data_IF_912895803277
#
_entry.id   IF_912895803277
#
_cell.length_a   1.000
_cell.length_b   1.000
_cell.length_c   1.000
_cell.angle_alpha   90.00
_cell.angle_beta   90.00
_cell.angle_gamma   90.00
#
_symmetry.space_group_name_H-M   'P 1'
#
loop_
_entity.id
_entity.type
_entity.pdbx_description
1 polymer ?
#
# COMPACT_ATOMS: atom_id res chain seq x y z
N UNK A 1 9.10 21.31 -17.20
CA UNK A 1 9.61 20.28 -15.77
C UNK A 1 10.38 19.04 -17.03
N UNK A 2 11.71 18.93 -17.02
CA UNK A 2 12.46 18.17 -18.20
C UNK A 2 11.74 16.68 -17.44
N UNK A 3 11.55 15.96 -18.43
CA UNK A 3 11.25 14.67 -18.35
C UNK A 3 12.50 13.87 -17.42
N UNK A 4 12.19 13.09 -16.64
CA UNK A 4 13.19 12.04 -16.19
C UNK A 4 13.68 11.40 -17.31
N UNK A 5 14.68 10.30 -16.79
CA UNK A 5 15.20 9.14 -17.98
C UNK A 5 14.17 8.08 -18.12
N UNK A 6 13.42 7.82 -17.17
CA UNK A 6 12.78 7.09 -17.26
C UNK A 6 11.23 7.22 -17.80
N UNK A 7 10.55 8.22 -17.72
CA UNK A 7 9.95 8.66 -18.44
C UNK A 7 9.94 9.32 -19.49
N UNK A 8 11.17 9.84 -20.15
CA UNK A 8 11.73 9.41 -21.60
C UNK A 8 11.61 8.28 -22.17
N UNK A 9 12.05 7.04 -21.54
CA UNK A 9 11.85 5.96 -22.07
C UNK A 9 10.33 5.18 -21.91
N UNK A 10 9.62 5.04 -21.02
CA UNK A 10 8.23 5.10 -21.16
C UNK A 10 7.55 5.62 -21.82
N UNK A 11 7.77 6.81 -22.71
CA UNK A 11 7.53 7.81 -23.79
C UNK A 11 7.91 6.78 -24.98
N UNK A 12 9.21 6.48 -25.14
CA UNK A 12 9.59 5.91 -26.47
C UNK A 12 8.89 4.40 -26.38
N UNK A 13 9.07 3.66 -25.06
CA UNK A 13 8.18 2.35 -25.11
C UNK A 13 6.71 2.62 -25.66
N UNK A 14 6.16 3.43 -25.06
CA UNK A 14 4.61 3.98 -25.18
C UNK A 14 4.02 4.14 -26.79
N UNK A 15 4.91 4.60 -27.34
CA UNK A 15 4.92 5.46 -28.92
C UNK A 15 5.45 4.04 -29.76
N UNK A 16 6.16 2.99 -29.19
CA UNK A 16 6.34 1.71 -29.76
C UNK A 16 5.02 0.61 -30.46
N UNK A 17 4.65 0.58 -29.17
CA UNK A 17 3.13 0.05 -28.55
C UNK A 17 1.95 0.74 -29.42
N UNK A 18 1.78 1.81 -29.01
CA UNK A 18 0.95 2.36 -29.90
C UNK A 18 0.69 2.55 -31.45
N UNK A 19 1.89 2.72 -31.96
CA UNK A 19 2.11 2.25 -33.44
C UNK A 19 2.22 0.52 -33.96
N UNK A 20 2.32 -0.52 -33.00
CA UNK A 20 2.21 -1.74 -33.08
C UNK A 20 0.65 -2.51 -32.65
N UNK A 21 -0.09 -1.83 -31.82
CA UNK A 21 -0.99 -2.46 -31.20
C UNK A 21 -1.14 -3.57 -30.59
N UNK A 22 -0.30 -4.43 -30.64
CA UNK A 22 -0.78 -5.87 -30.56
C UNK A 22 -1.04 -6.35 -29.17
N UNK A 23 -0.20 -5.67 -28.47
CA UNK A 23 -1.10 -5.49 -27.06
C UNK A 23 -2.12 -5.25 -26.46
N UNK A 24 -3.42 -4.88 -26.87
CA UNK A 24 -4.27 -3.48 -27.15
C UNK A 24 -5.09 -4.35 -25.87
N UNK A 25 -5.62 -5.69 -26.07
CA UNK A 25 -6.45 -6.31 -25.43
C UNK A 25 -5.65 -6.96 -23.92
N UNK A 26 -4.41 -6.92 -23.55
CA UNK A 26 -4.13 -7.58 -22.55
C UNK A 26 -4.17 -6.66 -21.25
N UNK A 27 -4.01 -4.99 -21.29
CA UNK A 27 -4.46 -4.59 -19.72
C UNK A 27 -5.23 -3.27 -19.94
N UNK A 28 -5.62 -2.98 -18.67
CA UNK A 28 -5.94 -1.64 -19.10
C UNK A 28 -5.48 -0.40 -19.64
N UNK A 29 -3.98 -0.49 -19.98
CA UNK A 29 -2.73 0.56 -19.76
C UNK A 29 -2.87 0.67 -21.46
N UNK A 30 -2.90 -0.28 -22.37
CA UNK A 30 -3.47 -0.14 -23.44
C UNK A 30 -4.47 0.70 -23.96
N UNK A 31 -5.76 0.28 -23.80
CA UNK A 31 -7.12 0.78 -24.33
C UNK A 31 -6.44 2.42 -24.03
N UNK A 32 -6.21 2.33 -22.68
CA UNK A 32 -6.27 3.89 -22.03
C UNK A 32 -4.85 5.05 -23.21
N UNK A 33 -4.00 4.11 -23.40
CA UNK A 33 -2.80 4.44 -24.13
C UNK A 33 -3.49 5.21 -25.55
N UNK A 34 -3.91 4.15 -25.99
CA UNK A 34 -4.25 4.30 -27.20
C UNK A 34 -5.20 5.44 -27.95
N UNK A 35 -5.80 5.89 -27.35
CA UNK A 35 -7.00 7.14 -26.93
C UNK A 35 -6.05 8.62 -27.30
N UNK A 36 -4.58 8.34 -27.27
CA UNK A 36 -3.85 9.35 -27.09
C UNK A 36 -2.79 9.64 -28.31
N UNK A 37 -2.29 10.65 -28.90
CA UNK A 37 -1.35 11.04 -30.10
C UNK A 37 -0.01 11.22 -29.25
N UNK A 38 0.30 11.46 -27.84
CA UNK A 38 1.33 11.80 -27.71
C UNK A 38 1.09 11.64 -26.14
N UNK A 39 2.25 11.20 -25.13
CA UNK A 39 2.12 11.53 -23.76
C UNK A 39 2.79 12.15 -23.59
N UNK A 40 1.78 12.55 -22.73
CA UNK A 40 2.06 13.89 -21.57
C UNK A 40 3.34 13.11 -20.22
N UNK A 41 4.16 13.74 -19.29
CA UNK A 41 4.56 13.19 -18.32
C UNK A 41 3.38 12.70 -17.15
N UNK A 42 2.13 13.82 -17.13
CA UNK A 42 1.22 12.64 -16.93
C UNK A 42 0.73 11.48 -16.73
N UNK A 43 0.61 11.71 -18.78
CA UNK A 43 -0.10 10.32 -18.96
C UNK A 43 0.96 9.06 -18.84
N UNK A 44 2.07 9.35 -18.86
CA UNK A 44 3.03 8.08 -18.34
C UNK A 44 2.89 7.81 -17.14
N UNK A 45 2.98 9.24 -15.94
CA UNK A 45 2.77 8.63 -14.50
C UNK A 45 1.26 7.82 -14.41
N UNK A 46 0.32 8.40 -15.04
CA UNK A 46 -0.82 7.35 -14.99
C UNK A 46 -0.87 6.14 -15.34
N UNK A 47 -0.32 6.03 -16.58
CA UNK A 47 -0.30 4.36 -17.13
C UNK A 47 0.84 3.66 -16.26
N UNK A 48 2.00 4.22 -15.68
CA UNK A 48 2.84 3.36 -14.84
C UNK A 48 1.96 3.08 -13.04
N UNK A 49 0.89 3.99 -12.92
CA UNK A 49 -0.20 3.32 -11.61
C UNK A 49 -1.34 2.55 -12.19
N UNK A 50 -1.36 3.07 -13.46
CA UNK A 50 -2.71 1.61 -13.89
C UNK A 50 -2.35 0.29 -14.22
N UNK A 51 -0.75 0.12 -14.22
CA UNK A 51 -0.23 -1.09 -14.84
C UNK A 51 -0.11 -2.12 -13.57
N UNK A 52 -0.61 -2.68 -13.35
CA UNK A 52 -0.67 -4.01 -12.37
C UNK A 52 1.02 -4.94 -12.43
N UNK A 53 1.65 -4.78 -13.35
CA UNK A 53 2.71 -5.18 -13.75
C UNK A 53 2.74 -6.93 -13.94
N UNK A 54 1.62 -7.30 -14.73
CA UNK A 54 1.08 -8.83 -15.46
C UNK A 54 1.94 -9.59 -15.92
N UNK A 55 3.28 -8.87 -16.42
CA UNK A 55 4.07 -9.71 -17.77
C UNK A 55 3.59 -9.85 -19.02
N UNK A 56 2.48 -10.09 -19.12
CA UNK A 56 1.96 -10.82 -20.52
C UNK A 56 2.72 -9.77 -21.74
N UNK A 57 2.66 -8.13 -21.23
CA UNK A 57 2.81 -7.57 -22.33
C UNK A 57 4.49 -7.87 -22.76
N UNK A 58 5.40 -8.29 -22.35
CA UNK A 58 6.31 -8.52 -22.31
C UNK A 58 6.72 -10.32 -23.19
N UNK A 59 6.22 -10.62 -22.18
CA UNK A 59 6.11 -12.09 -23.09
C UNK A 59 5.28 -12.16 -24.17
N UNK A 60 4.86 -11.99 -24.48
CA UNK A 60 3.76 -11.31 -25.77
C UNK A 60 4.62 -10.74 -27.12
N UNK A 61 5.19 -9.81 -26.45
CA UNK A 61 5.52 -9.05 -27.38
C UNK A 61 7.19 -9.00 -28.71
N UNK A 62 6.86 -9.28 -29.77
CA UNK A 62 7.76 -9.74 -30.55
C UNK A 62 9.45 -8.58 -30.75
N UNK A 63 8.97 -7.36 -29.42
CA UNK A 63 10.12 -6.48 -29.35
C UNK A 63 10.94 -6.69 -28.33
N UNK A 64 10.38 -7.70 -27.61
CA UNK A 64 10.87 -7.89 -26.19
C UNK A 64 12.54 -8.72 -26.16
N UNK A 65 13.68 -8.26 -25.09
CA UNK A 65 14.68 -8.47 -25.22
C UNK A 65 14.74 -9.87 -25.29
N UNK A 66 16.03 -10.42 -26.49
CA UNK A 66 16.43 -9.73 -27.22
C UNK A 66 16.40 -8.71 -28.19
N UNK A 67 15.41 -8.40 -28.50
CA UNK A 67 15.41 -7.69 -29.74
C UNK A 67 15.83 -5.94 -29.56
N UNK A 68 16.19 -5.57 -30.57
CA UNK A 68 17.19 -4.27 -30.56
C UNK A 68 16.30 -3.22 -30.28
N UNK A 69 14.78 -3.08 -30.40
CA UNK A 69 13.94 -2.06 -29.49
C UNK A 69 13.88 -2.20 -28.48
N UNK A 70 13.97 -3.68 -26.94
CA UNK A 70 13.99 -3.40 -26.25
C UNK A 70 12.95 -2.98 -25.19
N UNK A 71 11.66 -3.60 -25.67
CA UNK A 71 10.71 -3.29 -25.24
C UNK A 71 10.10 -3.51 -24.13
N UNK A 72 10.41 -3.34 -22.87
CA UNK A 72 10.77 -3.67 -21.61
C UNK A 72 9.45 -2.92 -20.75
N UNK A 73 8.54 -3.06 -21.49
CA UNK A 73 7.03 -1.93 -20.28
C UNK A 73 7.13 -2.48 -19.16
N UNK A 74 6.64 -3.61 -18.57
CA UNK A 74 6.59 -3.78 -17.25
C UNK A 74 7.64 -3.27 -16.49
N UNK A 75 9.05 -3.76 -16.72
CA UNK A 75 10.13 -3.23 -15.76
C UNK A 75 10.29 -1.35 -16.06
N UNK A 76 10.21 -0.64 -16.99
CA UNK A 76 9.99 0.56 -17.34
C UNK A 76 8.76 1.31 -16.42
N UNK A 77 7.64 0.01 -16.37
CA UNK A 77 6.59 1.36 -15.48
C UNK A 77 6.59 1.05 -14.69
N UNK A 78 7.23 0.19 -13.83
CA UNK A 78 8.26 -0.08 -12.63
C UNK A 78 8.81 0.65 -11.69
N UNK A 79 9.34 1.26 -12.11
CA UNK A 79 10.65 2.51 -12.01
C UNK A 79 10.10 4.29 -12.30
N UNK A 80 8.95 4.09 -13.32
CA UNK A 80 7.78 5.39 -13.25
C UNK A 80 7.36 5.37 -12.21
N UNK A 81 6.33 4.66 -11.80
CA UNK A 81 5.72 4.05 -11.08
C UNK A 81 6.60 4.40 -9.43
N UNK A 82 7.87 3.60 -8.62
CA UNK A 82 8.43 3.87 -7.74
C UNK A 82 8.57 5.26 -7.52
N UNK A 83 9.30 6.13 -8.91
CA UNK A 83 9.84 7.76 -9.30
C UNK A 83 8.77 8.53 -8.63
N UNK A 84 7.22 8.21 -9.58
CA UNK A 84 6.19 8.90 -8.62
C UNK A 84 6.05 9.18 -7.11
N UNK A 85 6.18 7.91 -6.89
CA UNK A 85 5.83 7.60 -4.97
C UNK A 85 6.75 9.14 -4.33
N UNK A 86 8.02 9.12 -4.55
CA UNK A 86 8.59 10.24 -4.58
C UNK A 86 8.50 11.67 -4.79
N UNK A 87 7.80 11.96 -6.28
CA UNK A 87 7.45 13.02 -6.51
C UNK A 87 6.40 13.57 -6.20
N UNK A 88 5.56 12.47 -5.58
CA UNK A 88 4.22 13.19 -4.91
C UNK A 88 4.04 12.91 -3.65
N UNK A 89 5.11 12.32 -2.78
CA UNK A 89 5.48 12.58 -1.51
C UNK A 89 5.71 13.81 -0.67
N UNK A 90 4.38 14.14 0.34
CA UNK A 90 4.03 15.66 1.18
C UNK A 90 4.57 14.93 2.41
N UNK A 91 4.70 16.29 3.60
CA UNK A 91 5.81 17.41 2.65
C UNK A 91 7.15 16.93 1.64
N UNK A 92 7.48 17.71 0.43
CA UNK A 92 8.41 17.06 -0.34
C UNK A 92 9.77 16.85 0.65
N UNK A 93 9.96 18.06 1.78
CA UNK A 93 11.53 17.79 2.33
C UNK A 93 11.84 15.98 2.71
N UNK A 94 10.82 15.03 3.00
CA UNK A 94 10.89 14.15 3.87
C UNK A 94 10.98 13.05 2.12
N UNK A 95 10.66 12.99 1.19
CA UNK A 95 10.77 12.20 -0.01
C UNK A 95 12.19 11.59 0.09
N UNK A 96 13.52 12.19 0.45
CA UNK A 96 14.62 11.61 -0.21
C UNK A 96 15.15 10.71 1.20
N UNK A 97 14.80 10.64 2.35
CA UNK A 97 14.54 9.80 3.58
C UNK A 97 14.15 8.83 3.27
N UNK A 98 13.36 8.22 2.66
CA UNK A 98 12.57 7.05 2.48
C UNK A 98 13.08 6.37 1.01
N UNK A 99 13.88 7.30 0.43
CA UNK A 99 14.33 6.86 -1.14
C UNK A 99 15.62 5.41 -0.99
N UNK A 100 16.35 5.26 0.12
CA UNK A 100 17.51 4.64 0.49
C UNK A 100 17.07 3.57 1.65
N UNK A 101 16.38 3.83 2.58
CA UNK A 101 16.51 3.57 4.10
C UNK A 101 15.52 2.89 4.84
N UNK A 102 14.03 3.41 4.54
CA UNK A 102 12.81 2.81 4.91
C UNK A 102 12.98 1.59 6.18
N UNK A 103 13.28 0.53 5.74
CA UNK A 103 13.37 -0.50 6.72
C UNK A 103 14.35 -0.01 8.48
N UNK A 104 15.65 0.26 8.01
CA UNK A 104 16.28 0.88 9.09
C UNK A 104 15.31 2.29 9.85
N UNK A 105 14.79 2.78 9.15
CA UNK A 105 13.93 3.82 9.52
C UNK A 105 12.85 3.70 10.19
N UNK A 106 12.25 2.54 9.80
CA UNK A 106 11.24 1.90 10.73
C UNK A 106 11.46 1.11 11.53
N UNK A 107 12.15 0.29 11.67
CA UNK A 107 13.05 -0.43 12.79
C UNK A 107 13.34 0.17 13.93
N UNK A 108 14.42 1.45 14.05
CA UNK A 108 14.59 2.59 14.50
C UNK A 108 13.80 3.22 15.14
N UNK A 109 12.68 4.04 14.70
CA UNK A 109 11.29 4.52 14.90
C UNK A 109 10.56 3.47 15.68
N UNK A 110 10.52 2.31 15.46
CA UNK A 110 9.89 0.97 16.57
C UNK A 110 10.53 1.02 17.69
N UNK A 111 11.76 0.79 17.71
CA UNK A 111 13.02 0.14 19.12
C UNK A 111 13.18 1.77 19.81
N UNK A 112 12.80 2.53 19.24
CA UNK A 112 13.27 4.23 19.86
C UNK A 112 11.42 4.70 20.63
N UNK A 113 10.74 3.98 19.89
CA UNK A 113 9.30 4.53 20.90
C UNK A 113 8.96 3.36 21.86
N UNK A 114 9.08 2.08 21.21
CA UNK A 114 9.61 1.00 22.66
C UNK A 114 10.44 1.33 23.43
N UNK A 115 11.64 2.06 23.78
CA UNK A 115 12.47 1.75 24.42
C UNK A 115 12.01 3.41 24.99
N UNK A 116 11.36 4.22 24.53
CA UNK A 116 10.82 5.41 25.36
C UNK A 116 9.42 5.19 26.61
N UNK A 117 8.39 4.29 25.59
CA UNK A 117 7.83 3.72 26.38
C UNK A 117 8.24 2.81 27.82
N UNK A 118 9.16 1.90 27.59
CA UNK A 118 9.50 1.06 28.34
C UNK A 118 10.22 1.92 29.69
N UNK A 119 11.26 3.15 28.68
CA UNK A 119 11.85 4.05 30.04
C UNK A 119 10.93 4.65 30.85
N UNK A 120 9.77 5.27 30.74
CA UNK A 120 8.64 6.31 31.06
C UNK A 120 8.36 5.30 32.25
N UNK A 121 7.62 4.12 32.11
CA UNK A 121 7.16 3.12 32.68
C UNK A 121 8.10 2.83 33.56
N UNK A 122 9.58 2.76 33.35
CA UNK A 122 10.54 2.09 34.45
C UNK A 122 10.63 3.33 35.77
N UNK A 123 10.94 4.36 34.82
CA UNK A 123 10.87 5.51 35.53
C UNK A 123 9.92 5.83 37.00
N UNK A 124 8.96 5.66 36.74
CA UNK A 124 7.89 5.86 37.16
C UNK A 124 6.78 4.88 38.07
N UNK A 125 7.06 3.72 37.50
CA UNK A 125 6.68 2.50 38.17
C UNK A 125 6.61 1.08 37.75
N UNK A 126 8.39 1.12 37.80
CA UNK A 126 8.83 -0.19 37.07
C UNK A 126 8.65 -1.78 37.26
N UNK A 127 7.16 -1.75 38.90
CA UNK A 127 6.51 -3.05 39.27
C UNK A 127 5.33 -3.04 38.07
N UNK A 128 5.24 -1.77 37.65
CA UNK A 128 4.27 -1.92 36.31
C UNK A 128 4.94 -2.62 35.01
N UNK A 129 5.60 -3.05 34.57
CA UNK A 129 6.16 -3.54 33.67
C UNK A 129 6.18 -5.32 33.25
N UNK A 130 6.18 -5.75 34.77
CA UNK A 130 6.26 -6.71 34.97
C UNK A 130 5.34 -7.15 35.53
N UNK A 131 4.16 -6.59 36.47
CA UNK A 131 3.01 -6.69 37.17
C UNK A 131 2.09 -7.45 36.41
N UNK A 132 1.82 -8.71 37.01
CA UNK A 132 0.16 -9.61 35.87
C UNK A 132 -1.19 -8.45 36.74
N UNK A 133 -1.34 -7.85 35.93
CA UNK A 133 -2.49 -7.26 36.03
C UNK A 133 -3.54 -7.75 35.18
N UNK A 134 -4.83 -8.16 36.15
CA UNK A 134 -6.09 -8.50 35.65
C UNK A 134 -7.43 -7.50 35.36
N UNK A 135 -7.96 -7.20 34.63
CA UNK A 135 -9.03 -6.83 34.29
C UNK A 135 -9.49 -5.57 33.46
N UNK A 136 -10.64 -4.90 33.03
CA UNK A 136 -10.61 -3.44 32.45
C UNK A 136 -9.53 -2.90 32.75
N UNK A 137 -9.38 -1.60 32.18
CA UNK A 137 -8.10 -0.71 32.31
C UNK A 137 -6.61 -1.08 32.43
N UNK A 138 -6.09 -2.47 32.77
CA UNK A 138 -4.94 -2.80 32.94
C UNK A 138 -3.73 -2.40 31.76
N UNK A 139 -4.12 -2.23 30.63
CA UNK A 139 -3.37 -1.42 29.56
C UNK A 139 -2.92 0.37 29.83
N UNK A 140 -4.13 0.79 30.47
CA UNK A 140 -4.20 2.47 30.91
C UNK A 140 -2.98 2.68 31.70
N UNK A 141 -2.44 1.48 32.51
CA UNK A 141 -1.70 1.72 33.98
C UNK A 141 -0.27 1.93 33.15
N UNK A 142 -0.04 1.17 31.92
CA UNK A 142 1.24 1.83 30.86
C UNK A 142 1.24 2.81 30.39
N UNK A 143 0.33 3.45 30.00
CA UNK A 143 -0.02 4.72 29.15
C UNK A 143 -1.41 4.74 28.87
N UNK A 144 -1.49 5.98 29.66
CA UNK A 144 -2.86 6.82 29.99
C UNK A 144 -3.43 6.56 28.64
N UNK A 145 -4.76 6.35 28.74
CA UNK A 145 -5.90 6.76 27.32
C UNK A 145 -6.03 7.95 26.27
N UNK A 146 -5.64 8.80 26.75
CA UNK A 146 -5.81 10.29 26.88
C UNK A 146 -4.50 10.13 25.99
N UNK A 147 -3.18 9.95 26.77
CA UNK A 147 -1.49 10.26 25.47
C UNK A 147 -1.61 9.10 24.69
N UNK A 148 -2.07 8.23 24.74
CA UNK A 148 -2.36 7.27 23.78
C UNK A 148 -3.30 7.58 22.12
N UNK A 149 -4.58 8.17 22.83
CA UNK A 149 -5.06 8.93 21.82
C UNK A 149 -4.54 10.22 21.16
N UNK A 150 -3.84 11.05 21.63
CA UNK A 150 -3.14 11.87 21.17
C UNK A 150 -2.01 11.49 20.75
N UNK A 151 -1.08 10.61 21.15
CA UNK A 151 0.10 10.53 19.96
C UNK A 151 -0.26 9.68 18.85
N UNK A 152 -1.40 8.87 18.46
CA UNK A 152 -1.68 7.79 17.82
C UNK A 152 -2.66 8.49 16.40
N UNK A 153 -3.16 9.20 17.32
CA UNK A 153 -3.85 9.99 17.21
C UNK A 153 -3.49 11.62 15.40
N UNK A 154 -2.42 12.20 16.29
CA UNK A 154 -1.36 12.95 15.69
C UNK A 154 -0.87 12.26 14.29
N UNK A 155 -0.17 10.90 14.85
CA UNK A 155 0.21 10.42 13.51
C UNK A 155 -0.67 9.95 12.79
N UNK A 156 -1.78 9.40 12.96
CA UNK A 156 -3.48 9.03 11.98
C UNK A 156 -3.20 10.33 10.96
N UNK A 157 -3.30 11.79 11.58
CA UNK A 157 -3.67 12.92 11.14
C UNK A 157 -3.27 13.28 10.49
N UNK A 158 -1.51 12.82 10.56
CA UNK A 158 -0.21 13.27 9.68
C UNK A 158 -0.66 12.67 8.46
N UNK A 159 -0.84 11.02 8.71
CA UNK A 159 -0.61 9.86 7.76
C UNK A 159 -1.78 11.13 6.43
N UNK A 160 -2.85 10.82 7.30
CA UNK A 160 -4.11 11.22 6.40
C UNK A 160 -3.82 12.56 5.52
N UNK A 161 -3.32 13.97 6.18
CA UNK A 161 -2.73 15.08 5.73
C UNK A 161 -1.73 14.68 4.43
N UNK A 162 -0.64 13.87 4.64
CA UNK A 162 0.05 13.75 4.12
C UNK A 162 -0.23 12.68 2.67
N UNK A 163 -1.31 11.75 2.64
CA UNK A 163 -2.07 11.27 1.47
C UNK A 163 -2.44 12.07 0.69
N UNK A 164 -3.71 12.97 1.33
CA UNK A 164 -4.67 14.14 0.61
C UNK A 164 -3.55 15.12 0.22
N UNK A 165 -2.65 15.68 0.28
CA UNK A 165 -1.76 16.20 -0.43
C UNK A 165 -0.76 15.23 -1.37
N UNK A 166 -0.79 14.38 -1.29
CA UNK A 166 -0.58 13.56 -2.48
C UNK A 166 -0.97 13.32 -3.27
N UNK A 167 -2.25 12.63 -3.25
CA UNK A 167 -3.53 12.11 -3.80
C UNK A 167 -3.65 13.15 -4.62
N UNK A 168 -3.83 14.89 -4.02
CA UNK A 168 -3.78 16.22 -5.18
C UNK A 168 -2.91 16.17 -5.58
N UNK A 169 -1.88 16.00 -5.60
CA UNK A 169 -1.13 16.41 -6.27
C UNK A 169 -0.96 15.09 -7.46
N UNK A 170 -0.75 14.10 -6.98
CA UNK A 170 -1.10 12.97 -8.32
C UNK A 170 -1.95 13.52 -9.22
N UNK A 171 -3.55 13.53 -9.08
CA UNK A 171 -4.82 14.05 -9.39
C UNK A 171 -4.11 15.25 -10.41
N UNK A 172 -3.60 16.12 -10.03
CA UNK A 172 -3.09 17.32 -11.21
C UNK A 172 -2.53 16.95 -11.80
N UNK A 173 -1.39 16.06 -11.51
CA UNK A 173 -0.32 15.64 -12.70
C UNK A 173 -1.13 14.74 -13.53
N UNK A 174 -1.73 13.72 -13.46
CA UNK A 174 -2.61 13.15 -14.90
C UNK A 174 -3.33 14.10 -15.18
N UNK A 175 -4.08 15.05 -14.99
CA UNK A 175 -4.83 16.46 -15.64
C UNK A 175 -6.17 15.42 -15.66
N UNK A 176 -6.91 15.23 -14.48
CA UNK A 176 -8.11 14.40 -14.46
C UNK A 176 -8.69 15.84 -13.87
N UNK A 177 -10.20 15.92 -14.25
CA UNK A 177 -10.92 16.94 -13.46
C UNK A 177 -11.76 16.83 -12.06
N UNK A 178 -11.30 17.34 -11.15
CA UNK A 178 -12.37 17.22 -10.24
C UNK A 178 -13.12 16.69 -9.73
N UNK A 179 -14.16 17.33 -10.91
CA UNK A 179 -15.38 16.89 -11.20
C UNK A 179 -15.92 15.65 -11.48
N UNK A 180 -15.02 14.89 -11.69
CA UNK A 180 -14.99 12.84 -11.97
C UNK A 180 -15.45 12.45 -10.85
N UNK A 181 -14.59 12.92 -9.51
CA UNK A 181 -14.84 12.82 -8.50
C UNK A 181 -16.31 12.44 -7.67
N UNK A 182 -17.23 13.51 -8.32
CA UNK A 182 -18.92 13.57 -7.92
C UNK A 182 -19.14 12.26 -8.85
N UNK A 183 -19.00 12.00 -9.89
CA UNK A 183 -19.64 10.96 -10.57
C UNK A 183 -19.52 9.38 -10.55
N UNK A 184 -20.94 9.46 -9.93
CA UNK A 184 -20.81 8.14 -9.40
C UNK A 184 -20.21 6.66 -9.58
N UNK A 185 -20.88 6.44 -11.60
CA UNK A 185 -20.39 5.54 -12.21
C UNK A 185 -18.85 5.32 -11.74
N UNK A 186 -17.97 5.87 -12.57
CA UNK A 186 -16.79 5.72 -12.82
C UNK A 186 -16.00 5.32 -11.32
N UNK A 187 -16.68 5.52 -10.42
CA UNK A 187 -15.98 5.77 -8.88
C UNK A 187 -16.14 4.41 -8.49
N UNK A 188 -18.09 4.18 -8.44
CA UNK A 188 -18.20 2.56 -8.35
C UNK A 188 -17.36 1.46 -9.34
N UNK A 189 -17.30 1.75 -10.03
CA UNK A 189 -16.25 0.95 -11.30
C UNK A 189 -15.00 0.77 -10.48
N UNK A 190 -14.38 1.62 -10.30
CA UNK A 190 -13.08 2.32 -10.22
C UNK A 190 -13.03 1.20 -8.25
N UNK A 191 -13.65 1.00 -7.68
CA UNK A 191 -13.94 0.17 -6.27
C UNK A 191 -14.09 -0.48 -6.19
N UNK A 192 -15.24 -1.21 -7.53
CA UNK A 192 -14.91 -3.08 -8.00
C UNK A 192 -13.89 -2.96 -8.25
N UNK A 193 -13.42 -2.68 -9.37
CA UNK A 193 -12.27 -3.25 -9.98
C UNK A 193 -10.74 -3.22 -8.51
N UNK A 194 -11.03 -2.01 -8.20
CA UNK A 194 -9.71 -2.02 -7.09
C UNK A 194 -10.08 -3.09 -5.93
N UNK A 195 -11.22 -3.21 -5.19
CA UNK A 195 -11.57 -4.73 -4.51
C UNK A 195 -11.47 -5.99 -4.75
N UNK A 196 -11.56 -6.21 -6.47
CA UNK A 196 -11.28 -7.18 -7.00
C UNK A 196 -10.14 -7.41 -7.60
N UNK A 197 -8.92 -6.44 -7.75
CA UNK A 197 -8.15 -6.47 -8.34
C UNK A 197 -8.32 -6.79 -9.59
N UNK A 198 -9.06 -6.71 -10.50
CA UNK A 198 -9.37 -6.98 -12.06
C UNK A 198 -8.32 -7.43 -12.84
N UNK A 199 -7.60 -6.16 -12.79
CA UNK A 199 -6.45 -5.88 -13.63
C UNK A 199 -5.23 -6.32 -13.25
N UNK A 200 -5.07 -7.21 -12.33
CA UNK A 200 -3.89 -8.07 -11.86
C UNK A 200 -4.06 -9.29 -12.84
N UNK A 201 -4.76 -9.82 -13.46
CA UNK A 201 -4.87 -10.84 -13.99
C UNK A 201 -4.47 -10.67 -15.38
N UNK A 202 -4.05 -9.74 -15.97
CA UNK A 202 -3.51 -9.42 -17.61
C UNK A 202 -4.53 -9.58 -18.52
N UNK A 203 -6.29 -9.35 -18.35
CA UNK A 203 -6.54 -9.83 -19.44
C UNK A 203 -7.77 -10.70 -19.64
N UNK A 204 -7.49 -11.49 -18.00
CA UNK A 204 -7.86 -12.70 -17.62
C UNK A 204 -7.30 -14.35 -17.41
N UNK A 205 -6.47 -14.61 -18.21
CA UNK A 205 -5.09 -15.65 -18.36
C UNK A 205 -4.41 -15.46 -16.85
N UNK A 206 -3.98 -14.25 -16.07
CA UNK A 206 -3.26 -14.62 -15.36
C UNK A 206 -1.90 -13.97 -15.36
N UNK A 207 -0.95 -13.44 -14.46
CA UNK A 207 0.16 -12.85 -14.22
C UNK A 207 1.03 -14.02 -14.34
N UNK A 208 2.13 -13.77 -15.20
CA UNK A 208 3.31 -14.20 -15.96
C UNK A 208 4.30 -14.13 -14.75
N UNK A 209 5.38 -14.96 -14.57
CA UNK A 209 6.33 -14.94 -13.22
C UNK A 209 7.96 -15.53 -13.64
N UNK A 210 8.10 -16.40 -13.26
CA UNK A 210 10.18 -16.60 -13.89
C UNK A 210 9.47 -17.70 -15.26
N UNK A 211 8.44 -18.43 -15.28
CA UNK A 211 8.33 -19.42 -16.37
C UNK A 211 6.63 -18.59 -17.44
N UNK A 212 6.48 -18.66 -18.98
CA UNK A 212 5.81 -18.34 -19.40
C UNK A 212 4.06 -18.89 -19.39
N UNK A 213 4.04 -19.19 -17.94
CA UNK A 213 2.79 -20.33 -17.55
C UNK A 213 2.19 -19.50 -16.38
N UNK A 214 1.06 -18.39 -16.70
CA UNK A 214 0.51 -17.49 -15.70
C UNK A 214 -0.37 -18.27 -14.63
N UNK A 215 0.44 -18.38 -13.92
CA UNK A 215 0.61 -19.21 -12.64
C UNK A 215 0.80 -18.33 -11.27
N UNK A 216 -0.03 -17.19 -10.56
CA UNK A 216 0.26 -16.34 -9.39
C UNK A 216 -0.97 -15.81 -8.64
N UNK A 217 -0.40 -16.34 -7.22
CA UNK A 217 -0.86 -15.97 -6.02
C UNK A 217 -0.95 -15.12 -5.33
N UNK A 218 -0.49 -13.86 -6.31
CA UNK A 218 -0.44 -12.39 -5.77
C UNK A 218 -1.73 -11.77 -5.44
N UNK A 219 -2.50 -12.19 -6.06
CA UNK A 219 -3.87 -11.82 -6.16
C UNK A 219 -4.35 -12.38 -4.74
N UNK A 220 -3.97 -13.67 -4.17
CA UNK A 220 -4.61 -14.36 -2.59
C UNK A 220 -3.76 -13.55 -1.56
N UNK A 221 -2.58 -13.13 -2.10
CA UNK A 221 -1.44 -12.84 -1.12
C UNK A 221 -2.06 -10.83 -0.86
N UNK A 222 -2.43 -10.65 -1.62
CA UNK A 222 -2.67 -9.27 -1.99
C UNK A 222 -4.10 -8.91 -1.49
N UNK A 223 -5.30 -9.86 -1.58
CA UNK A 223 -6.24 -9.72 -0.41
C UNK A 223 -6.05 -10.04 1.19
N UNK A 224 -5.56 -11.21 1.28
CA UNK A 224 -5.44 -11.40 2.71
C UNK A 224 -4.26 -10.33 3.27
N UNK A 225 -3.33 -9.11 2.52
CA UNK A 225 -3.09 -8.13 3.10
C UNK A 225 -3.57 -7.03 2.99
N UNK A 226 -4.58 -6.62 2.26
CA UNK A 226 -5.47 -5.75 1.97
C UNK A 226 -7.00 -5.80 3.14
N UNK A 227 -7.62 -6.64 3.05
CA UNK A 227 -8.44 -7.23 4.03
C UNK A 227 -7.90 -7.12 4.89
N UNK A 228 -7.04 -8.16 5.62
CA UNK A 228 -6.38 -8.34 7.26
C UNK A 228 -6.33 -6.56 7.71
N UNK A 229 -5.47 -5.92 7.01
CA UNK A 229 -5.21 -4.51 7.10
C UNK A 229 -6.48 -3.74 7.74
N UNK A 230 -7.74 -4.19 7.02
CA UNK A 230 -8.82 -3.27 7.24
C UNK A 230 -9.57 -3.94 8.32
N UNK A 231 -9.41 -5.26 8.49
CA UNK A 231 -9.87 -5.75 9.41
C UNK A 231 -9.37 -5.39 10.82
N UNK A 232 -8.03 -5.41 11.27
CA UNK A 232 -7.16 -4.53 12.02
C UNK A 232 -7.66 -3.12 11.97
N UNK A 233 -7.95 -2.46 11.40
CA UNK A 233 -8.55 -1.04 11.59
C UNK A 233 -9.54 -0.81 11.46
N UNK A 234 -10.59 -1.81 11.05
CA UNK A 234 -12.28 -2.04 11.83
C UNK A 234 -12.09 -2.24 13.30
N UNK A 235 -11.36 -3.00 13.66
CA UNK A 235 -11.18 -3.68 15.30
C UNK A 235 -10.48 -2.79 15.98
N UNK A 236 -9.49 -1.72 15.46
CA UNK A 236 -9.23 -0.40 16.14
C UNK A 236 -10.74 0.61 16.17
N UNK A 237 -10.99 0.54 15.20
CA UNK A 237 -12.64 1.71 14.91
C UNK A 237 -13.86 1.19 15.98
N UNK A 238 -13.40 0.00 15.80
CA UNK A 238 -14.69 -0.57 16.95
C UNK A 238 -14.41 -0.42 18.85
N UNK A 239 -13.21 -0.65 18.68
CA UNK A 239 -12.32 -0.91 19.95
C UNK A 239 -13.03 0.96 20.49
N UNK A 240 -12.43 1.58 19.80
CA UNK A 240 -12.38 3.23 19.96
C UNK A 240 -14.22 3.60 20.47
N UNK A 241 -14.97 2.72 19.40
CA UNK A 241 -16.63 3.08 19.69
C UNK A 241 -16.84 2.65 20.96
N UNK A 242 -16.07 1.42 21.47
CA UNK A 242 -16.88 0.73 23.00
C UNK A 242 -16.48 1.69 23.85
N UNK A 243 -15.13 1.96 23.91
CA UNK A 243 -14.82 2.53 24.50
C UNK A 243 -15.38 4.39 24.79
N UNK A 244 -15.86 5.24 24.19
CA UNK A 244 -16.49 6.10 23.91
C UNK A 244 -17.52 6.26 23.79
N UNK A 245 -18.35 5.38 23.43
CA UNK A 245 -20.48 5.47 22.95
C UNK A 245 -20.52 4.01 24.41
N UNK A 246 -19.92 3.30 24.49
CA UNK A 246 -20.51 2.10 25.43
C UNK A 246 -19.58 2.00 26.88
N UNK A 247 -18.90 2.77 27.04
CA UNK A 247 -17.66 2.96 27.95
C UNK A 247 -17.32 1.81 28.39
N UNK A 248 -16.85 0.69 27.57
CA UNK A 248 -16.49 -0.12 28.31
C UNK A 248 -14.87 -0.68 27.72
N UNK A 249 -13.95 -0.93 28.64
CA UNK A 249 -13.02 -1.36 28.38
C UNK A 249 -12.23 -2.06 28.13
N UNK A 250 -10.68 -1.87 27.70
CA UNK A 250 -9.92 -3.36 27.09
C UNK A 250 -9.12 -3.90 28.54
N UNK A 251 -9.00 -5.16 28.70
CA UNK A 251 -9.15 -5.78 27.93
C UNK A 251 -10.34 -6.98 26.95
N UNK A 252 -11.16 -6.95 25.81
CA UNK A 252 -11.91 -7.53 25.78
C UNK A 252 -11.66 -9.29 25.66
N UNK A 253 -12.90 -9.44 26.00
CA UNK A 253 -12.84 -10.96 25.84
C UNK A 253 -12.69 -11.42 24.36
N UNK A 254 -11.88 -12.79 23.95
CA UNK A 254 -11.67 -13.27 22.69
C UNK A 254 -13.18 -13.35 21.25
N UNK A 255 -14.19 -13.20 21.69
CA UNK A 255 -15.16 -13.56 21.01
C UNK A 255 -15.88 -11.96 21.02
N UNK A 256 -15.28 -11.10 21.44
CA UNK A 256 -15.52 -10.15 21.05
C UNK A 256 -15.62 -9.41 19.87
N UNK A 257 -15.95 -8.63 18.94
CA UNK A 257 -16.02 -8.04 17.72
C UNK A 257 -14.61 -7.67 17.72
N UNK A 258 -13.88 -6.26 18.51
CA UNK A 258 -12.59 -5.71 18.31
C UNK A 258 -11.78 -7.44 18.49
N UNK A 259 -11.94 -8.22 19.25
CA UNK A 259 -10.96 -9.75 18.95
C UNK A 259 -10.90 -9.96 18.00
N UNK A 260 -12.19 -10.42 17.31
CA UNK A 260 -12.10 -11.16 16.43
C UNK A 260 -11.61 -10.43 15.11
N UNK A 261 -12.08 -9.25 14.68
CA UNK A 261 -11.63 -8.52 13.46
C UNK A 261 -10.38 -8.56 13.83
N UNK A 262 -9.88 -8.20 15.16
CA UNK A 262 -7.91 -7.87 15.03
C UNK A 262 -7.15 -9.54 14.66
N UNK A 263 -7.61 -10.35 15.38
CA UNK A 263 -6.91 -11.72 14.82
C UNK A 263 -7.29 -12.07 13.95
N UNK A 264 -8.50 -11.85 12.83
CA UNK A 264 -8.35 -12.50 11.61
C UNK A 264 -7.70 -11.09 10.59
N UNK A 265 -7.44 -10.09 11.13
CA UNK A 265 -6.68 -8.86 10.77
C UNK A 265 -5.40 -8.70 10.56
N UNK A 266 -5.01 -9.55 12.07
CA UNK A 266 -3.44 -9.98 12.28
C UNK A 266 -3.01 -11.53 11.50
N UNK A 267 -3.79 -12.44 11.34
CA UNK A 267 -3.64 -13.34 10.47
C UNK A 267 -3.58 -12.89 8.83
N UNK A 268 -3.89 -12.23 8.39
CA UNK A 268 -4.18 -11.77 7.21
C UNK A 268 -2.67 -10.98 6.61
N UNK A 269 -2.70 -10.15 7.54
CA UNK A 269 -1.13 -9.08 7.75
C UNK A 269 -0.21 -9.89 7.94
N UNK A 270 -0.17 -10.71 8.68
CA UNK A 270 0.97 -11.73 8.44
C UNK A 270 1.29 -12.68 6.97
N UNK A 271 0.39 -13.94 6.84
CA UNK A 271 -0.11 -14.67 6.25
C UNK A 271 0.47 -13.59 4.55
N UNK A 272 -0.74 -12.90 3.65
CA UNK A 272 -0.69 -12.25 3.06
C UNK A 272 0.45 -11.42 2.41
N UNK A 273 1.72 -10.85 3.58
CA UNK A 273 2.67 -10.02 3.16
C UNK A 273 3.79 -11.34 2.97
N UNK A 274 3.86 -12.11 3.64
CA UNK A 274 5.06 -13.28 3.87
C UNK A 274 4.96 -14.18 2.00
N UNK A 275 3.09 -14.12 1.78
CA UNK A 275 3.35 -14.82 0.76
C UNK A 275 3.68 -13.96 -1.19
N UNK A 276 3.38 -12.29 -0.46
CA UNK A 276 3.34 -11.54 -1.77
C UNK A 276 5.23 -11.53 -1.66
N UNK A 277 5.77 -11.80 -0.69
CA UNK A 277 7.19 -11.97 -0.42
C UNK A 277 7.80 -13.18 -1.24
N UNK A 278 7.42 -14.09 -0.97
CA UNK A 278 7.58 -15.07 -1.47
C UNK A 278 7.34 -15.21 -2.99
N UNK A 279 5.74 -14.67 -3.24
CA UNK A 279 5.78 -14.17 -4.71
C UNK A 279 6.82 -13.25 -5.73
N UNK A 280 7.24 -12.70 -5.12
CA UNK A 280 7.81 -11.66 -5.69
C UNK A 280 9.44 -12.28 -6.06
N UNK A 281 9.63 -13.18 -5.09
CA UNK A 281 11.36 -14.24 -5.43
C UNK A 281 11.20 -14.78 -6.55
N UNK A 282 10.06 -15.05 -6.80
CA UNK A 282 9.67 -15.94 -7.63
C UNK A 282 9.68 -15.45 -9.57
N UNK A 283 9.46 -13.57 -9.42
CA UNK A 283 9.17 -13.01 -10.86
C UNK A 283 10.24 -13.13 -11.61
N UNK A 284 10.63 -12.46 -13.01
CA UNK A 284 11.63 -12.90 -13.52
C UNK A 284 12.34 -11.29 -13.19
N UNK A 285 13.33 -11.13 -13.25
CA UNK A 285 14.13 -9.71 -12.43
C UNK A 285 13.92 -8.68 -13.63
N UNK A 286 13.51 -9.35 -15.37
CA UNK A 286 13.78 -8.53 -16.66
C UNK A 286 12.26 -7.83 -16.73
N UNK A 287 10.93 -7.85 -15.36
CA UNK A 287 9.87 -7.57 -15.25
C UNK A 287 9.75 -6.60 -14.36
N UNK A 288 11.09 -6.63 -13.33
CA UNK A 288 11.15 -5.95 -11.76
C UNK A 288 12.05 -4.56 -12.30
N UNK A 289 12.06 -3.59 -11.38
CA UNK A 289 12.87 -2.42 -10.90
C UNK A 289 13.55 -3.34 -10.05
N UNK A 290 14.68 -3.45 -10.03
CA UNK A 290 15.71 -3.86 -8.59
C UNK A 290 15.97 -2.73 -7.41
N UNK A 291 15.66 -1.59 -7.53
CA UNK A 291 15.71 -0.38 -6.75
C UNK A 291 14.43 -0.52 -5.96
N UNK A 292 13.34 -1.41 -6.30
CA UNK A 292 11.97 -0.95 -5.59
C UNK A 292 12.14 -2.04 -4.39
N UNK A 293 13.21 -2.87 -4.79
CA UNK A 293 13.25 -4.11 -3.21
C UNK A 293 13.70 -3.33 -2.28
N UNK A 294 13.95 -2.38 -1.73
CA UNK A 294 14.46 -2.06 -0.57
C UNK A 294 12.93 -1.73 0.10
N UNK A 295 12.39 -0.61 -0.39
CA UNK A 295 10.94 -0.52 0.16
C UNK A 295 9.79 -1.24 0.10
N UNK A 296 10.00 -2.07 -0.64
CA UNK A 296 8.74 -3.36 -0.43
C UNK A 296 9.29 -3.97 0.38
N UNK A 297 10.51 -4.64 0.47
CA UNK A 297 10.90 -5.79 1.92
C UNK A 297 10.43 -4.96 2.80
N UNK A 298 11.01 -3.32 3.16
CA UNK A 298 10.63 -2.79 4.41
C UNK A 298 9.15 -2.67 4.75
N UNK A 299 7.90 -2.60 3.34
CA UNK A 299 6.79 -2.24 4.05
C UNK A 299 6.30 -3.77 4.62
N UNK A 300 6.24 -4.85 3.72
CA UNK A 300 5.92 -6.13 4.20
C UNK A 300 6.41 -6.68 5.53
N UNK A 301 7.92 -6.71 6.07
CA UNK A 301 8.51 -6.60 7.22
C UNK A 301 7.40 -6.02 8.41
N UNK A 302 7.02 -4.60 7.94
CA UNK A 302 6.27 -3.89 8.81
C UNK A 302 5.44 -4.41 9.52
N UNK A 303 4.32 -4.59 8.65
CA UNK A 303 2.88 -5.22 8.25
C UNK A 303 3.30 -6.97 9.07
N UNK A 304 3.94 -7.17 8.85
CA UNK A 304 4.29 -8.55 9.61
C UNK A 304 4.56 -8.45 11.02
N UNK A 305 5.69 -7.68 11.51
CA UNK A 305 6.09 -7.06 13.00
C UNK A 305 4.63 -6.87 13.65
N UNK A 306 4.05 -6.02 12.68
CA UNK A 306 2.95 -5.63 13.16
C UNK A 306 1.50 -6.31 13.57
N UNK A 307 1.65 -7.72 12.60
CA UNK A 307 0.67 -8.88 13.21
C UNK A 307 1.16 -9.74 14.09
N UNK A 308 2.46 -9.79 14.09
CA UNK A 308 2.78 -10.87 14.95
C UNK A 308 3.03 -10.01 16.54
N UNK A 309 3.50 -9.38 16.76
CA UNK A 309 3.30 -8.40 17.94
C UNK A 309 1.89 -8.28 18.64
N UNK A 310 0.83 -7.98 17.78
CA UNK A 310 -0.18 -7.70 17.99
C UNK A 310 -0.88 -9.35 18.47
N UNK A 311 -0.79 -9.94 18.01
CA UNK A 311 -0.94 -11.62 18.27
C UNK A 311 -0.58 -11.77 19.34
N UNK A 312 0.62 -11.90 19.07
CA UNK A 312 1.68 -12.18 20.69
C UNK A 312 0.92 -11.17 21.98
N UNK A 313 0.88 -10.32 22.20
CA UNK A 313 0.28 -9.30 23.42
C UNK A 313 -1.25 -10.06 23.17
N UNK A 314 -1.86 -10.67 22.33
CA UNK A 314 -3.18 -11.17 22.65
C UNK A 314 -2.91 -12.44 23.25
N UNK A 315 -1.86 -13.07 22.75
CA UNK A 315 -1.87 -14.51 23.30
C UNK A 315 -1.40 -14.39 24.72
N UNK A 316 -0.55 -13.91 25.44
CA UNK A 316 0.50 -13.43 26.38
C UNK A 316 -0.02 -12.46 27.49
N UNK A 317 -1.01 -11.81 26.75
CA UNK A 317 -2.23 -10.48 27.90
C UNK A 317 -1.89 -10.82 29.34
N UNK A 318 -2.12 -12.18 29.85
CA UNK A 318 -2.53 -12.76 31.09
C UNK A 318 -0.52 -12.66 31.79
N UNK A 319 0.43 -12.76 31.23
CA UNK A 319 1.45 -12.74 31.84
C UNK A 319 1.80 -11.83 32.02
N UNK A 320 3.79 -11.61 32.37
CA UNK A 320 4.58 -10.52 32.81
C UNK A 320 4.86 -10.08 31.60
N UNK A 321 4.71 -11.06 30.46
CA UNK A 321 5.44 -10.31 29.29
C UNK A 321 4.44 -9.12 28.49
N UNK A 322 3.40 -8.83 28.99
CA UNK A 322 2.23 -8.29 28.34
C UNK A 322 2.85 -6.52 28.22
N UNK A 323 3.37 -5.92 29.34
CA UNK A 323 3.88 -4.66 29.15
C UNK A 323 5.05 -4.29 28.15
N UNK A 324 6.35 -5.36 27.73
CA UNK A 324 7.18 -5.31 26.69
C UNK A 324 6.55 -5.85 25.51
N UNK A 325 5.88 -6.74 25.08
CA UNK A 325 4.93 -6.97 24.18
C UNK A 325 3.95 -5.77 23.41
N UNK A 326 3.01 -5.00 24.46
CA UNK A 326 2.13 -4.10 24.34
C UNK A 326 3.14 -2.36 24.12
N UNK A 327 4.65 -2.59 24.65
CA UNK A 327 5.09 -1.11 24.06
C UNK A 327 5.70 -1.59 22.71
N UNK A 328 6.38 -2.69 22.21
CA UNK A 328 6.73 -3.29 20.93
C UNK A 328 5.76 -3.24 19.65
N UNK A 329 4.46 -3.32 20.34
CA UNK A 329 3.58 -3.33 19.01
C UNK A 329 3.06 -2.22 19.10
N UNK A 330 3.00 -0.89 20.00
CA UNK A 330 2.50 0.10 19.98
C UNK A 330 3.97 0.96 18.99
N UNK A 331 5.18 0.86 19.41
CA UNK A 331 5.64 1.14 18.81
C UNK A 331 6.10 0.89 17.09
N UNK A 332 5.84 -0.25 16.89
CA UNK A 332 5.00 -1.12 15.35
C UNK A 332 4.15 -0.37 14.60
N UNK A 333 2.72 -0.16 15.18
CA UNK A 333 1.69 0.62 14.95
C UNK A 333 2.17 2.15 14.64
N UNK A 334 2.83 2.75 15.56
CA UNK A 334 3.32 3.98 15.19
C UNK A 334 4.05 4.43 13.86
N UNK A 335 5.33 3.71 14.34
CA UNK A 335 6.20 3.68 13.15
C UNK A 335 5.36 3.48 11.83
N UNK A 336 4.97 2.05 11.87
CA UNK A 336 3.74 1.79 10.31
C UNK A 336 3.20 3.26 9.66
N UNK A 337 2.16 3.69 10.71
CA UNK A 337 1.23 5.07 10.38
C UNK A 337 2.15 6.29 9.46
N UNK A 338 3.13 6.84 10.67
CA UNK A 338 4.34 7.55 10.02
C UNK A 338 5.00 7.57 8.85
N UNK A 339 5.32 6.13 8.70
CA UNK A 339 5.70 5.58 7.29
C UNK A 339 4.81 5.36 6.21
N UNK A 340 3.81 5.24 6.39
CA UNK A 340 2.49 4.65 5.17
C UNK A 340 2.69 5.69 4.32
N UNK A 341 2.49 7.33 4.49
CA UNK A 341 2.57 8.35 3.25
C UNK A 341 4.11 7.90 2.37
N UNK A 342 5.01 7.42 2.85
CA UNK A 342 6.03 7.59 2.16
C UNK A 342 7.14 6.39 2.00
N UNK A 343 5.97 5.10 2.51
CA UNK A 343 6.19 3.60 1.83
C UNK A 343 5.76 3.44 0.36
N UNK A 344 5.61 2.03 0.23
CA UNK A 344 4.73 0.98 -0.56
C UNK A 344 3.36 1.41 -0.94
N UNK A 345 2.60 1.98 0.33
CA UNK A 345 1.29 1.85 0.88
C UNK A 345 0.25 2.99 -0.23
N UNK A 346 0.96 4.14 -0.66
CA UNK A 346 0.74 5.75 -1.74
C UNK A 346 0.32 4.67 -2.90
N UNK A 347 0.67 3.52 -3.51
CA UNK A 347 0.49 3.01 -4.42
C UNK A 347 -1.07 2.60 -4.53
N UNK A 348 -1.58 2.10 -3.65
CA UNK A 348 -2.91 2.02 -3.48
C UNK A 348 -4.04 3.03 -3.99
N UNK A 349 -3.32 4.39 -3.17
CA UNK A 349 -4.29 5.47 -3.99
C UNK A 349 -3.89 5.73 -4.98
N UNK A 350 -2.56 5.90 -5.50
CA UNK A 350 -2.55 6.18 -6.92
C UNK A 350 -2.89 5.40 -7.84
N UNK A 351 -2.82 4.47 -7.56
CA UNK A 351 -3.71 2.51 -8.58
C UNK A 351 -5.07 3.17 -8.58
N UNK A 352 -5.87 3.63 -7.36
CA UNK A 352 -7.49 3.63 -7.04
C UNK A 352 -7.61 4.92 -7.96
N UNK A 353 -7.22 6.00 -8.00
CA UNK A 353 -7.14 7.37 -8.62
C UNK A 353 -6.77 7.31 -10.28
N UNK A 354 -6.22 6.16 -10.89
CA UNK A 354 -5.55 6.07 -11.75
C UNK A 354 -6.92 5.16 -12.87
N UNK A 355 -7.54 3.90 -11.53
CA UNK A 355 -8.67 3.60 -12.00
C UNK A 355 -10.14 4.06 -12.43
N UNK A 356 -9.70 5.81 -11.44
CA UNK A 356 -11.05 6.27 -11.95
C UNK A 356 -11.15 7.11 -12.95
N UNK A 357 -10.18 7.28 -13.03
CA UNK A 357 -9.26 8.18 -14.51
C UNK A 357 -9.86 7.45 -15.96
N UNK A 358 -9.63 6.25 -15.59
CA UNK A 358 -9.23 4.86 -16.41
C UNK A 358 -11.22 4.50 -16.85
N UNK A 359 -12.06 4.26 -15.84
CA UNK A 359 -13.56 4.25 -15.76
C UNK A 359 -14.04 5.42 -16.43
N UNK A 360 -13.83 6.33 -16.12
CA UNK A 360 -14.26 7.55 -16.84
C UNK A 360 -13.74 7.93 -18.23
N UNK A 361 -12.95 7.90 -19.23
CA UNK A 361 -12.12 6.89 -20.60
C UNK A 361 -13.22 6.79 -20.98
N UNK A 362 -13.47 5.12 -20.59
CA UNK A 362 -14.08 4.40 -21.07
C UNK A 362 -15.80 4.49 -21.17
N UNK A 363 -16.12 5.21 -20.09
CA UNK A 363 -17.33 5.47 -19.98
C UNK A 363 -17.51 6.71 -21.39
N UNK A 364 -16.53 7.34 -21.50
CA UNK A 364 -16.73 8.63 -22.42
C UNK A 364 -16.90 8.13 -23.57
N UNK A 365 -15.98 6.93 -24.03
CA UNK A 365 -16.08 6.08 -25.17
C UNK A 365 -17.03 5.39 -25.38
N UNK A 366 -18.00 4.99 -24.56
CA UNK A 366 -19.48 4.25 -24.78
C UNK A 366 -20.43 5.04 -25.24
N UNK A 367 -20.23 6.42 -25.04
CA UNK A 367 -21.10 7.41 -25.16
C UNK A 367 -20.52 8.18 -26.34
N UNK A 368 -19.90 8.41 -27.13
CA UNK A 368 -19.32 8.64 -28.15
C UNK A 368 -19.13 10.01 -27.76
N UNK A 369 -18.74 10.03 -26.33
CA UNK A 369 -18.36 12.01 -25.87
C UNK A 369 -16.63 12.22 -26.34
N UNK A 370 -16.58 12.77 -27.16
CA UNK A 370 -15.01 12.98 -27.36
C UNK A 370 -14.60 13.91 -26.27
N UNK A 371 -13.33 13.18 -25.44
CA UNK A 371 -12.87 14.03 -24.29
C UNK A 371 -12.15 15.35 -24.91
N UNK A 372 -12.93 16.39 -25.16
CA UNK A 372 -12.40 17.67 -25.09
C UNK A 372 -11.49 17.81 -23.88
#
# INVERSE_FOLDING_TARGET
MQRSATLTEADRLMTICNSCRYCEGLCAVFPAMEIRRAFTSGDLNYFANLCHSCGACYVDCQFSPPHEFDVRVPAVLAKARRESYADYAWPRALAPLFRSNGLAIALITVLSIAAFILGFVALNDSAALFARRHGPGSFYALMPHNMMALLFGAAFLWAVVAFVNGARAFWNDIGEQASTLARPRPLLQAVRDAASLRYLDGGGVGCYNEDERPNDNRRLYHHLTFYGFLLCFASTSVATLYHYLLHREAPYPFWDLPVVLGTLGGLGIMIGPIGLYAAKRKRDAALMDPASRGMDVAFLAMLVLTGVTGLAVLLLRETSAMGVLLALHLGAVFALFITLPYGKFVHGLYRFMALVRYARERHSAERGEHAT
#
